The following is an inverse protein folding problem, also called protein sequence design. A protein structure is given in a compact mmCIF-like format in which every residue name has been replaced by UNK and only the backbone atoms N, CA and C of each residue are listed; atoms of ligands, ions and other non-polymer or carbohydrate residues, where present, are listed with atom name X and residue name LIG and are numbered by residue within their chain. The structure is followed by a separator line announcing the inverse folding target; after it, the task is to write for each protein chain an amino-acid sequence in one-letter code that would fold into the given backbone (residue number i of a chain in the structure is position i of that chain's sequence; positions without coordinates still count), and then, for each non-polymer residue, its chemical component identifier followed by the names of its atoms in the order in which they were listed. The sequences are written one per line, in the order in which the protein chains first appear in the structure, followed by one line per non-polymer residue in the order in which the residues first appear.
data_IF_047994234328
#
_entry.id   IF_047994234328
#
_cell.length_a   1.000
_cell.length_b   1.000
_cell.length_c   1.000
_cell.angle_alpha   90.00
_cell.angle_beta   90.00
_cell.angle_gamma   90.00
#
_symmetry.space_group_name_H-M   'P 1'
#
loop_
_entity.id
_entity.type
_entity.pdbx_description
1 polymer ?
#
# COMPACT_ATOMS: atom_id res chain seq x y z
N UNK A 1 18.94 -15.23 20.21
CA UNK A 1 18.67 -14.60 19.14
C UNK A 1 17.12 -14.28 19.36
N UNK A 2 16.05 -13.37 19.24
CA UNK A 2 14.85 -13.82 18.74
C UNK A 2 14.63 -13.42 17.51
N UNK A 3 14.37 -14.39 16.68
CA UNK A 3 14.12 -14.03 15.35
C UNK A 3 12.72 -13.11 15.15
N UNK A 4 13.07 -11.99 14.80
CA UNK A 4 11.99 -11.17 14.49
C UNK A 4 11.65 -11.30 12.60
N UNK A 5 10.88 -12.74 12.92
CA UNK A 5 10.08 -12.80 11.31
C UNK A 5 9.34 -11.56 11.47
N UNK A 6 9.78 -10.77 10.44
CA UNK A 6 8.82 -9.49 9.94
C UNK A 6 7.59 -10.34 10.01
N UNK A 7 6.32 -10.12 10.21
CA UNK A 7 5.11 -10.63 9.42
C UNK A 7 4.56 -9.27 8.28
N UNK A 8 5.24 -9.69 7.23
CA UNK A 8 4.21 -8.69 6.27
C UNK A 8 2.82 -9.70 5.85
N UNK A 9 2.26 -9.18 6.18
CA UNK A 9 0.63 -9.38 5.28
C UNK A 9 0.64 -9.03 3.97
N UNK A 10 0.46 -10.08 3.26
CA UNK A 10 0.05 -10.12 1.99
C UNK A 10 -1.33 -9.84 1.70
N UNK A 11 -1.95 -8.59 0.80
CA UNK A 11 -3.41 -8.49 0.92
C UNK A 11 -3.74 -8.86 -0.66
N UNK A 12 -4.15 -9.96 -0.64
CA UNK A 12 -4.98 -10.02 -2.17
C UNK A 12 -5.94 -9.01 -2.86
N UNK A 13 -5.98 -8.01 -3.55
CA UNK A 13 -6.86 -6.83 -3.97
C UNK A 13 -7.64 -7.72 -4.98
N UNK A 14 -7.65 -8.66 -5.81
CA UNK A 14 -8.00 -9.13 -6.45
C UNK A 14 -9.68 -9.49 -5.96
N UNK A 15 -10.03 -9.85 -4.79
CA UNK A 15 -10.73 -10.53 -3.83
C UNK A 15 -12.06 -8.62 -3.39
N UNK A 16 -11.34 -7.26 -3.74
CA UNK A 16 -11.64 -6.29 -3.85
C UNK A 16 -12.44 -5.68 -5.31
N UNK A 17 -12.92 -4.75 -5.19
CA UNK A 17 -14.06 -4.00 -5.99
C UNK A 17 -13.14 -3.12 -6.41
N UNK A 18 -12.98 -2.92 -7.55
CA UNK A 18 -12.13 -1.77 -8.37
C UNK A 18 -13.14 -0.76 -8.45
N UNK A 19 -12.66 0.65 -7.96
CA UNK A 19 -13.37 1.68 -8.27
C UNK A 19 -13.03 2.64 -9.36
N UNK A 20 -12.43 2.41 -9.56
CA UNK A 20 -11.53 2.77 -10.95
C UNK A 20 -10.17 3.66 -11.02
N UNK A 21 -10.00 4.68 -12.17
CA UNK A 21 -8.29 5.20 -11.88
C UNK A 21 -8.67 6.59 -11.24
N UNK A 22 -7.63 7.16 -10.67
CA UNK A 22 -7.29 7.88 -8.93
C UNK A 22 -6.91 8.73 -9.93
N UNK A 23 -7.34 10.68 -9.86
CA UNK A 23 -7.13 11.38 -9.93
C UNK A 23 -5.54 11.54 -10.36
N UNK A 24 -5.18 12.20 -12.16
CA UNK A 24 -3.92 12.34 -12.49
C UNK A 24 -2.63 12.42 -11.57
N UNK A 25 -1.65 11.62 -12.03
CA UNK A 25 -0.42 11.90 -10.94
C UNK A 25 0.90 10.86 -11.78
N UNK A 26 1.52 10.96 -11.27
CA UNK A 26 3.47 10.59 -11.55
C UNK A 26 3.12 9.58 -12.27
N UNK A 27 2.02 8.54 -11.48
CA UNK A 27 2.02 7.02 -11.67
C UNK A 27 0.67 7.01 -11.59
N UNK A 28 0.29 5.52 -12.50
CA UNK A 28 -0.65 5.16 -12.52
C UNK A 28 -1.51 4.51 -11.00
N UNK A 29 -2.71 4.58 -10.98
CA UNK A 29 -3.16 4.65 -9.93
C UNK A 29 -4.69 3.87 -9.58
N UNK A 30 -5.22 2.83 -9.03
CA UNK A 30 -6.38 2.31 -8.70
C UNK A 30 -6.98 2.47 -7.36
N UNK A 31 -8.31 3.06 -7.09
CA UNK A 31 -9.26 2.81 -6.02
C UNK A 31 -9.56 1.67 -6.02
N UNK A 32 -9.28 0.77 -4.92
CA UNK A 32 -10.48 -0.62 -4.48
C UNK A 32 -10.92 -0.40 -3.19
N UNK A 33 -12.20 -1.29 -3.01
CA UNK A 33 -13.09 -1.09 -1.74
C UNK A 33 -13.06 -2.45 -1.70
N UNK A 34 -13.38 -2.79 -0.15
CA UNK A 34 -13.53 -4.59 0.17
C UNK A 34 -15.03 -4.54 0.70
N UNK A 35 -15.55 -5.25 1.43
CA UNK A 35 -17.04 -6.13 1.52
C UNK A 35 -17.12 -4.96 2.91
N UNK A 36 -16.51 -4.72 3.83
CA UNK A 36 -16.42 -3.84 5.05
C UNK A 36 -16.64 -2.15 4.68
N UNK A 37 -16.55 -1.63 3.61
CA UNK A 37 -16.41 0.01 2.74
C UNK A 37 -14.75 0.23 3.17
N UNK A 38 -13.77 -0.33 3.32
CA UNK A 38 -12.37 -0.13 3.82
C UNK A 38 -11.93 0.34 1.89
N UNK A 39 -11.75 1.51 1.81
CA UNK A 39 -10.84 1.95 0.30
C UNK A 39 -9.12 2.26 0.36
N UNK A 40 -8.89 1.66 -0.25
CA UNK A 40 -7.14 1.05 -0.30
C UNK A 40 -6.96 2.15 -2.10
N UNK A 41 -6.09 2.94 -2.08
CA UNK A 41 -5.15 3.39 -3.34
C UNK A 41 -3.84 2.18 -3.91
N UNK A 42 -3.72 1.71 -4.81
CA UNK A 42 -3.34 0.74 -5.12
C UNK A 42 -2.06 1.65 -6.02
N UNK A 43 -0.82 1.72 -6.08
CA UNK A 43 0.20 2.72 -7.04
C UNK A 43 0.42 1.50 -7.27
N UNK A 44 0.90 1.53 -9.55
CA UNK A 44 1.19 0.71 -9.96
C UNK A 44 2.69 1.19 -10.01
N UNK A 45 3.83 -0.02 -9.31
CA UNK A 45 5.18 0.79 -9.37
C UNK A 45 5.78 0.77 -10.90
N UNK A 46 6.79 2.03 -10.75
CA UNK A 46 7.85 1.74 -12.06
C UNK A 46 8.60 0.54 -12.28
N UNK A 47 8.61 -0.05 -13.27
CA UNK A 47 9.82 -0.81 -13.60
C UNK A 47 11.16 -0.54 -13.35
N UNK A 48 11.79 -1.73 -13.14
CA UNK A 48 13.27 -0.85 -12.23
C UNK A 48 13.31 -0.09 -11.02
N UNK A 49 12.31 -0.21 -10.25
CA UNK A 49 12.34 0.52 -9.34
C UNK A 49 11.88 -0.03 -7.76
N UNK A 50 12.22 0.33 -6.60
CA UNK A 50 11.88 -0.06 -5.38
C UNK A 50 10.77 0.77 -4.88
N UNK A 51 10.41 1.82 -5.51
CA UNK A 51 9.30 2.85 -4.94
C UNK A 51 8.39 2.14 -4.23
N UNK A 52 7.52 1.43 -4.08
CA UNK A 52 6.69 0.46 -3.16
C UNK A 52 7.42 0.30 -2.36
N UNK A 53 8.44 -0.09 -1.98
CA UNK A 53 9.16 -1.07 -0.94
C UNK A 53 9.82 0.04 0.27
N UNK A 54 10.16 1.33 -0.77
CA UNK A 54 10.28 2.74 0.06
C UNK A 54 8.98 3.33 0.78
N UNK A 55 7.48 3.28 -0.06
CA UNK A 55 6.95 3.94 0.31
C UNK A 55 5.96 3.11 1.97
N UNK A 56 6.27 1.68 1.55
CA UNK A 56 5.62 0.81 2.86
C UNK A 56 6.58 0.85 3.96
N UNK A 57 8.04 1.06 3.69
CA UNK A 57 9.22 1.38 4.61
C UNK A 57 8.81 2.52 5.41
N UNK A 58 8.83 3.67 4.87
CA UNK A 58 8.47 4.80 5.01
C UNK A 58 7.08 4.88 5.95
N UNK A 59 5.88 4.34 5.49
CA UNK A 59 4.94 4.10 6.54
C UNK A 59 4.94 3.19 7.51
N UNK A 60 5.86 2.26 7.64
CA UNK A 60 5.74 1.46 9.09
C UNK A 60 6.71 2.20 10.08
N UNK A 61 7.93 2.96 9.57
CA UNK A 61 8.74 3.69 10.13
C UNK A 61 8.06 4.23 11.03
N UNK A 62 6.70 5.78 10.34
CA UNK A 62 5.90 6.78 10.74
C UNK A 62 5.23 5.90 12.04
N UNK A 63 4.46 4.91 11.81
CA UNK A 63 3.60 4.45 12.70
C UNK A 63 4.65 3.91 13.59
N UNK A 64 5.82 3.26 14.02
CA UNK A 64 6.57 3.00 15.31
C UNK A 64 6.76 4.31 15.65
N UNK A 65 6.96 5.72 15.28
CA UNK A 65 7.61 6.78 16.19
C UNK A 65 6.09 7.42 16.37
N UNK A 66 5.39 7.03 16.20
CA UNK A 66 4.49 7.67 16.50
C UNK A 66 3.57 8.76 15.82
N UNK A 67 3.75 9.15 14.25
CA UNK A 67 3.78 9.39 13.42
C UNK A 67 2.39 9.66 12.47
N UNK A 68 1.39 10.00 12.09
CA UNK A 68 0.34 9.67 11.50
C UNK A 68 0.92 9.86 9.95
N UNK A 69 0.80 9.13 9.08
CA UNK A 69 0.68 8.81 7.58
C UNK A 69 0.19 7.91 6.96
N UNK A 70 0.01 8.78 5.49
CA UNK A 70 -1.36 8.04 5.12
C UNK A 70 -0.73 7.21 3.85
#
# INVERSE_FOLDING_TARGET
MKEHRGIFELVDLNSWRELGVAAPGRNEKYWFVNHFGEEWLFKIPKVGTTEHVSEKLAYEIAKLVGIEAA
#
